data_IF_219596441646
#
_entry.id   IF_219596441646
#
_cell.length_a   1.000
_cell.length_b   1.000
_cell.length_c   1.000
_cell.angle_alpha   90.00
_cell.angle_beta   90.00
_cell.angle_gamma   90.00
#
_symmetry.space_group_name_H-M   'P 1'
#
loop_
_entity.id
_entity.type
_entity.pdbx_description
1 polymer ?
#
# COMPACT_ATOMS: atom_id res chain seq x y z
N UNK A 1 -13.43 -8.67 15.86
CA UNK A 1 -13.02 -8.28 17.30
C UNK A 1 -13.48 -9.67 18.23
N UNK A 2 -12.48 -9.85 19.24
CA UNK A 2 -13.05 -11.12 20.20
C UNK A 2 -12.84 -10.57 21.60
N UNK A 3 -13.40 -11.05 22.59
CA UNK A 3 -13.77 -10.62 23.96
C UNK A 3 -13.67 -11.96 24.47
N UNK A 4 -12.87 -12.77 25.64
CA UNK A 4 -12.89 -14.01 25.87
C UNK A 4 -12.61 -14.14 27.83
N UNK A 5 -12.78 -14.72 28.08
CA UNK A 5 -12.46 -15.22 29.59
C UNK A 5 -11.60 -16.20 29.09
N UNK A 6 -10.32 -16.16 30.15
CA UNK A 6 -9.52 -16.49 30.36
C UNK A 6 -9.69 -18.28 31.13
N UNK A 7 -10.35 -18.33 31.59
CA UNK A 7 -11.00 -19.37 32.57
C UNK A 7 -12.59 -19.55 31.91
N UNK A 8 -12.71 -20.75 31.14
CA UNK A 8 -13.65 -21.18 30.39
C UNK A 8 -13.96 -22.76 30.68
N UNK A 9 -15.02 -23.58 30.54
CA UNK A 9 -14.73 -24.90 30.61
C UNK A 9 -14.16 -25.29 29.45
N UNK A 10 -13.73 -26.54 29.25
CA UNK A 10 -12.81 -27.42 28.43
C UNK A 10 -11.52 -26.65 28.00
N UNK A 11 -11.88 -25.41 27.50
CA UNK A 11 -10.70 -24.84 26.85
C UNK A 11 -10.23 -23.50 27.59
N UNK A 12 -9.01 -22.84 27.71
CA UNK A 12 -8.26 -21.75 28.14
C UNK A 12 -8.26 -20.69 27.00
N UNK A 13 -9.51 -19.31 27.84
CA UNK A 13 -9.23 -18.08 26.96
C UNK A 13 -7.81 -18.15 25.58
N UNK A 14 -6.65 -18.11 26.44
CA UNK A 14 -5.38 -18.02 25.84
C UNK A 14 -4.99 -19.01 24.68
N UNK A 15 -5.65 -19.99 24.81
CA UNK A 15 -5.73 -21.20 23.71
C UNK A 15 -6.51 -21.06 22.59
N UNK A 16 -7.53 -20.70 22.83
CA UNK A 16 -8.96 -20.29 22.01
C UNK A 16 -8.13 -19.04 21.32
N UNK A 17 -7.92 -18.18 21.97
CA UNK A 17 -7.43 -16.56 20.90
C UNK A 17 -5.97 -17.20 19.96
N UNK A 18 -5.02 -18.01 20.63
CA UNK A 18 -4.08 -18.83 19.44
C UNK A 18 -5.07 -19.43 18.49
N UNK A 19 -5.67 -20.35 18.33
CA UNK A 19 -6.59 -20.89 17.59
C UNK A 19 -7.04 -19.40 16.49
N UNK A 20 -7.74 -18.91 17.13
CA UNK A 20 -8.33 -17.51 16.02
C UNK A 20 -7.30 -16.64 15.68
N UNK A 21 -6.08 -16.74 16.42
CA UNK A 21 -4.81 -15.70 15.31
C UNK A 21 -4.53 -16.51 14.52
N UNK A 22 -4.33 -18.17 14.34
CA UNK A 22 -3.99 -18.54 13.19
C UNK A 22 -5.07 -18.48 11.96
N UNK A 23 -5.58 -18.61 12.23
CA UNK A 23 -7.08 -18.52 11.45
C UNK A 23 -7.44 -16.88 10.65
N UNK A 24 -7.47 -16.30 12.30
CA UNK A 24 -7.79 -14.91 11.64
C UNK A 24 -7.35 -14.07 12.36
N UNK A 25 -5.51 -13.39 11.86
CA UNK A 25 -4.63 -12.97 12.22
C UNK A 25 -4.89 -11.30 12.48
N UNK A 26 -5.56 -10.74 11.74
CA UNK A 26 -6.14 -9.22 12.16
C UNK A 26 -7.27 -9.21 13.25
N UNK A 27 -7.79 -10.15 13.58
CA UNK A 27 -8.90 -9.96 14.44
C UNK A 27 -7.89 -9.26 15.96
N UNK A 28 -9.00 -7.98 16.49
CA UNK A 28 -8.31 -7.77 17.57
C UNK A 28 -8.76 -8.43 18.81
N UNK A 29 -8.21 -9.20 19.63
CA UNK A 29 -8.21 -10.05 20.71
C UNK A 29 -8.09 -9.10 22.36
N UNK A 30 -9.19 -9.23 23.23
CA UNK A 30 -8.96 -8.77 24.36
C UNK A 30 -9.35 -10.33 25.43
N UNK A 31 -8.52 -10.35 26.39
CA UNK A 31 -8.82 -11.21 27.15
C UNK A 31 -9.22 -10.76 28.57
N UNK A 32 -10.23 -11.36 29.55
CA UNK A 32 -10.65 -11.02 30.77
C UNK A 32 -10.08 -11.90 31.69
N UNK A 33 -9.91 -11.78 32.60
CA UNK A 33 -8.87 -12.81 33.70
C UNK A 33 -8.98 -12.15 34.88
N UNK A 34 -9.76 -13.28 35.98
CA UNK A 34 -9.76 -12.84 37.14
C UNK A 34 -8.27 -12.89 38.33
N UNK A 35 -7.31 -13.69 37.64
CA UNK A 35 -5.67 -13.87 38.03
C UNK A 35 -4.84 -13.87 37.19
N UNK A 36 -4.37 -12.34 37.34
CA UNK A 36 -3.14 -12.26 36.42
C UNK A 36 -2.02 -13.58 36.99
N UNK A 37 -1.98 -14.64 35.84
CA UNK A 37 -0.77 -15.36 35.65
C UNK A 37 0.17 -14.37 34.54
N UNK A 38 1.12 -13.83 34.96
CA UNK A 38 2.43 -13.46 34.15
C UNK A 38 2.31 -14.20 32.72
N UNK A 39 2.41 -15.44 32.95
CA UNK A 39 3.13 -16.51 31.65
C UNK A 39 2.12 -16.51 30.69
N UNK A 40 0.74 -16.30 31.04
CA UNK A 40 0.14 -16.25 30.40
C UNK A 40 -0.39 -15.16 29.64
N UNK A 41 -0.15 -14.58 29.83
CA UNK A 41 -0.25 -12.83 29.54
C UNK A 41 0.47 -12.85 28.24
N UNK A 42 2.29 -13.23 29.19
CA UNK A 42 3.41 -12.96 28.20
C UNK A 42 2.92 -13.73 26.74
N UNK A 43 2.59 -15.18 27.19
CA UNK A 43 2.08 -15.94 26.19
C UNK A 43 1.14 -15.55 25.16
N UNK A 44 -0.34 -15.05 25.62
CA UNK A 44 -1.13 -14.37 24.94
C UNK A 44 -0.94 -13.13 23.68
N UNK A 45 -0.08 -12.16 24.78
CA UNK A 45 0.74 -11.19 23.68
C UNK A 45 1.37 -11.55 21.97
N UNK A 46 2.57 -12.86 22.58
CA UNK A 46 3.22 -13.75 22.16
C UNK A 46 2.90 -13.94 21.04
N UNK A 47 1.72 -15.23 21.14
CA UNK A 47 1.16 -16.25 20.61
C UNK A 47 -0.25 -16.03 19.75
N UNK A 48 -0.91 -15.33 20.49
CA UNK A 48 -2.17 -14.47 19.60
C UNK A 48 -2.24 -12.91 19.19
N UNK A 49 -1.24 -12.48 19.77
CA UNK A 49 -1.16 -10.88 19.41
C UNK A 49 -1.91 -10.34 20.05
N UNK A 50 -2.17 -10.40 21.52
CA UNK A 50 -3.59 -9.75 21.99
C UNK A 50 -3.03 -8.29 22.43
N UNK A 51 -4.38 -7.85 21.90
CA UNK A 51 -4.60 -6.21 21.89
C UNK A 51 -4.73 -6.40 23.00
N UNK A 52 -5.69 -6.13 24.50
CA UNK A 52 -5.28 -5.83 25.97
C UNK A 52 -5.54 -7.03 26.33
N UNK A 53 -5.82 -6.87 28.51
CA UNK A 53 -5.90 -7.80 28.60
C UNK A 53 -6.93 -6.73 29.78
N UNK A 54 -7.75 -7.37 30.30
CA UNK A 54 -8.50 -6.66 31.24
C UNK A 54 -9.10 -7.57 32.49
N UNK A 55 -8.46 -6.90 33.60
CA UNK A 55 -8.34 -7.63 35.07
C UNK A 55 -10.13 -7.65 35.35
N UNK A 56 -10.40 -8.56 36.39
CA UNK A 56 -12.09 -9.39 36.91
C UNK A 56 -11.68 -8.63 38.25
N UNK A 57 -12.56 -8.09 38.36
CA UNK A 57 -14.34 -7.40 38.34
C UNK A 57 -13.54 -6.19 37.25
N UNK A 58 -13.98 -6.00 36.11
CA UNK A 58 -13.93 -4.77 35.55
C UNK A 58 -14.66 -3.56 35.54
N UNK A 59 -13.80 -2.76 35.47
CA UNK A 59 -14.14 -1.50 35.60
C UNK A 59 -14.75 -0.98 34.06
N UNK A 60 -16.22 -0.32 34.54
CA UNK A 60 -16.50 -0.29 32.95
C UNK A 60 -16.48 0.52 32.18
N UNK A 61 -15.90 1.74 32.66
CA UNK A 61 -15.47 3.02 31.74
C UNK A 61 -14.28 2.40 31.11
N UNK A 62 -13.08 1.77 31.71
CA UNK A 62 -12.22 1.05 31.23
C UNK A 62 -12.77 0.08 29.86
N UNK A 63 -13.18 -1.05 29.93
CA UNK A 63 -14.01 -2.30 29.48
C UNK A 63 -14.25 -1.35 27.95
N UNK A 64 -16.09 -0.05 28.31
CA UNK A 64 -15.90 0.71 27.29
C UNK A 64 -14.95 1.26 26.44
N UNK A 65 -13.87 2.18 27.27
CA UNK A 65 -13.05 2.90 26.47
C UNK A 65 -11.85 1.51 25.40
N UNK A 66 -11.76 0.62 26.09
CA UNK A 66 -10.98 -0.92 25.65
C UNK A 66 -11.84 -1.20 24.16
N UNK A 67 -12.90 -1.00 24.23
CA UNK A 67 -13.73 -1.65 22.96
C UNK A 67 -13.49 -0.73 21.95
N UNK A 68 -14.20 0.82 22.49
CA UNK A 68 -14.00 2.01 21.22
C UNK A 68 -12.98 2.15 20.99
N UNK A 69 -11.80 2.05 21.44
CA UNK A 69 -10.64 1.98 20.44
C UNK A 69 -9.70 0.96 20.09
N UNK A 70 -10.33 -0.01 20.24
CA UNK A 70 -10.54 -1.02 19.58
C UNK A 70 -10.92 -1.27 18.38
N UNK A 71 -12.06 -0.85 17.99
CA UNK A 71 -13.57 -0.43 16.49
C UNK A 71 -12.62 0.37 15.96
N UNK A 72 -12.31 1.66 16.47
CA UNK A 72 -11.77 2.74 16.07
C UNK A 72 -10.24 2.16 14.98
N UNK A 73 -9.35 1.87 15.82
CA UNK A 73 -8.44 1.06 15.50
C UNK A 73 -8.41 -0.35 14.11
N UNK A 74 -9.53 -0.76 14.38
CA UNK A 74 -10.06 -1.68 13.25
C UNK A 74 -10.39 -1.12 12.22
N UNK A 75 -11.06 -0.05 12.12
CA UNK A 75 -11.85 0.89 10.84
C UNK A 75 -10.46 1.07 10.19
N UNK A 76 -9.55 1.98 11.23
CA UNK A 76 -8.68 2.74 10.68
C UNK A 76 -7.62 1.79 10.02
N UNK A 77 -7.03 0.89 10.38
CA UNK A 77 -6.22 -0.33 9.82
C UNK A 77 -6.68 -0.61 8.44
N UNK A 78 -8.46 -0.95 8.65
CA UNK A 78 -8.98 -0.98 7.10
C UNK A 78 -9.21 0.05 6.39
N UNK A 79 -8.86 1.47 6.50
CA UNK A 79 -8.68 2.04 5.73
C UNK A 79 -7.87 2.50 5.18
N UNK A 80 -6.67 2.14 5.89
CA UNK A 80 -5.33 2.55 5.26
C UNK A 80 -5.06 0.96 4.35
N UNK A 81 -5.53 0.29 4.54
CA UNK A 81 -5.31 -0.73 3.97
C UNK A 81 -5.95 -0.82 2.26
N UNK A 82 -7.14 -0.46 2.16
CA UNK A 82 -7.76 0.54 1.21
C UNK A 82 -7.40 1.55 0.55
N UNK A 83 -6.87 2.12 1.44
CA UNK A 83 -5.81 3.40 0.68
C UNK A 83 -4.70 2.73 -0.12
N UNK A 84 -3.72 2.18 0.61
CA UNK A 84 -2.61 1.76 -0.16
C UNK A 84 -2.81 0.69 -1.18
N UNK A 85 -3.51 0.15 -1.36
CA UNK A 85 -4.03 -0.75 -2.54
C UNK A 85 -4.71 0.30 -3.89
N UNK A 86 -5.51 1.13 -3.45
CA UNK A 86 -5.99 2.48 -4.40
C UNK A 86 -4.15 2.35 -4.80
N UNK A 87 -3.35 2.82 -4.16
CA UNK A 87 -2.35 3.93 -4.14
C UNK A 87 -1.61 3.17 -4.97
N UNK A 88 -1.31 1.63 -4.72
CA UNK A 88 -0.36 0.59 -5.45
C UNK A 88 -0.78 0.32 -6.97
N UNK A 89 -2.33 0.13 -7.14
CA UNK A 89 -2.89 0.67 -8.45
C UNK A 89 -2.57 1.71 -9.23
N UNK A 90 -3.11 2.87 -8.89
CA UNK A 90 -2.64 3.58 -9.31
C UNK A 90 -0.91 4.17 -9.76
N UNK A 91 -0.28 3.81 -9.59
CA UNK A 91 1.56 3.79 -9.24
C UNK A 91 1.66 2.64 -10.44
N UNK A 92 0.92 1.33 -10.19
CA UNK A 92 1.34 0.48 -11.45
C UNK A 92 0.50 1.15 -12.72
N UNK A 93 -0.58 1.68 -12.65
CA UNK A 93 -1.25 2.18 -14.13
C UNK A 93 -0.02 3.60 -14.82
N UNK A 94 0.20 4.20 -14.03
CA UNK A 94 1.13 5.54 -14.55
C UNK A 94 2.17 4.26 -15.21
N UNK A 95 3.06 3.72 -14.10
CA UNK A 95 4.18 2.78 -14.87
C UNK A 95 3.92 2.14 -16.16
N UNK A 96 2.42 1.54 -16.37
CA UNK A 96 2.76 1.20 -17.96
C UNK A 96 2.56 1.94 -18.73
N UNK A 97 1.08 3.07 -18.85
CA UNK A 97 1.40 4.33 -19.89
C UNK A 97 2.44 5.25 -19.97
N UNK A 98 3.50 5.55 -18.74
CA UNK A 98 4.56 5.83 -18.94
C UNK A 98 5.69 4.75 -20.21
N UNK A 99 5.55 3.57 -19.78
CA UNK A 99 6.53 2.50 -20.35
C UNK A 99 5.86 2.19 -22.02
N UNK A 100 4.62 2.60 -22.15
CA UNK A 100 4.10 2.52 -23.20
C UNK A 100 4.33 3.84 -24.43
N UNK A 101 4.60 5.27 -24.03
CA UNK A 101 4.36 6.34 -23.94
C UNK A 101 6.09 6.41 -24.57
N UNK A 102 6.80 6.30 -23.70
CA UNK A 102 8.42 5.77 -24.25
C UNK A 102 8.55 5.25 -25.63
N UNK A 103 7.82 3.67 -25.08
CA UNK A 103 7.84 3.27 -26.34
C UNK A 103 7.23 3.93 -27.94
N UNK A 104 6.50 4.22 -27.65
CA UNK A 104 5.87 5.22 -28.99
C UNK A 104 7.08 6.39 -29.28
N UNK A 105 7.46 7.12 -28.46
CA UNK A 105 8.32 7.86 -28.67
C UNK A 105 9.74 7.15 -29.33
N UNK A 106 10.28 6.23 -29.22
CA UNK A 106 11.35 5.81 -29.36
C UNK A 106 10.94 5.03 -30.87
N UNK A 107 9.92 4.43 -30.86
CA UNK A 107 8.95 3.95 -32.39
C UNK A 107 9.17 5.55 -33.38
N UNK A 108 9.05 6.63 -32.90
CA UNK A 108 8.85 7.58 -33.71
C UNK A 108 10.22 8.10 -33.89
N UNK A 109 11.05 8.70 -33.02
CA UNK A 109 12.39 8.94 -33.60
C UNK A 109 13.06 8.15 -34.33
N UNK A 110 12.90 6.49 -33.74
CA UNK A 110 13.68 5.63 -35.22
C UNK A 110 12.65 6.14 -36.45
N UNK A 111 12.10 6.24 -36.75
CA UNK A 111 11.50 6.21 -37.71
C UNK A 111 11.67 7.80 -38.42
N UNK A 112 11.82 8.86 -37.82
CA UNK A 112 12.42 10.30 -38.34
C UNK A 112 13.36 9.88 -38.39
N UNK A 113 14.41 9.28 -37.53
CA UNK A 113 16.27 9.01 -38.13
C UNK A 113 16.05 8.01 -39.10
N UNK A 114 15.41 7.53 -39.77
CA UNK A 114 15.74 6.43 -40.79
C UNK A 114 15.19 7.27 -42.11
N UNK A 115 14.57 8.26 -41.60
CA UNK A 115 13.96 9.22 -43.18
C UNK A 115 15.08 9.91 -43.53
N UNK A 116 15.62 9.53 -45.36
CA UNK A 116 16.65 10.36 -46.20
C UNK A 116 16.10 11.42 -46.14
N UNK A 117 14.71 11.74 -46.24
CA UNK A 117 14.23 12.73 -46.68
C UNK A 117 14.31 14.50 -45.56
N UNK A 118 14.57 14.93 -45.99
CA UNK A 118 14.68 16.48 -44.66
C UNK A 118 12.77 16.60 -44.32
N UNK A 119 13.21 16.35 -42.44
CA UNK A 119 11.75 16.83 -41.87
C UNK A 119 12.28 18.09 -41.13
N UNK A 120 11.49 19.39 -41.35
CA UNK A 120 11.50 19.89 -40.36
C UNK A 120 10.00 20.23 -39.71
N UNK A 121 9.73 21.07 -38.32
CA UNK A 121 9.07 21.76 -37.90
C UNK A 121 9.54 23.23 -37.09
N UNK A 122 8.69 24.19 -37.30
CA UNK A 122 8.81 25.27 -37.32
C UNK A 122 7.32 26.22 -36.01
N UNK A 123 7.82 26.33 -35.11
CA UNK A 123 6.50 27.80 -34.58
C UNK A 123 5.95 28.82 -35.73
N UNK A 124 4.96 29.01 -36.12
CA UNK A 124 4.12 29.91 -37.01
C UNK A 124 4.34 31.39 -36.73
N UNK A 125 4.24 31.03 -35.11
CA UNK A 125 4.68 32.44 -34.88
C UNK A 125 6.01 33.09 -34.07
N UNK A 126 6.76 32.19 -34.28
CA UNK A 126 8.16 33.06 -33.70
C UNK A 126 9.65 32.64 -34.65
N UNK A 127 8.76 31.71 -36.14
CA UNK A 127 9.69 30.98 -36.59
C UNK A 127 10.90 30.60 -36.08
N UNK A 128 10.69 29.62 -34.99
CA UNK A 128 11.40 29.46 -34.50
C UNK A 128 11.43 27.78 -34.88
N UNK A 129 12.73 27.00 -35.11
CA UNK A 129 12.73 25.72 -35.70
C UNK A 129 12.69 24.96 -34.56
N UNK A 130 11.86 23.62 -34.58
CA UNK A 130 10.87 23.10 -33.37
C UNK A 130 11.66 21.92 -33.23
N UNK A 131 12.32 21.06 -34.57
CA UNK A 131 12.80 19.87 -34.99
C UNK A 131 13.14 19.54 -35.89
N UNK A 132 14.27 19.50 -36.70
CA UNK A 132 14.84 19.02 -37.80
C UNK A 132 15.91 17.39 -37.20
N UNK A 133 15.25 16.52 -38.68
CA UNK A 133 16.10 15.04 -38.53
C UNK A 133 17.20 15.43 -39.07
N UNK A 134 18.01 14.01 -38.35
CA UNK A 134 19.42 13.68 -39.53
C UNK A 134 19.76 14.21 -40.78
N UNK A 135 18.60 13.84 -41.42
CA UNK A 135 18.95 13.84 -42.63
C UNK A 135 18.86 14.99 -43.49
N UNK A 136 19.01 16.61 -42.59
CA UNK A 136 19.39 17.32 -43.19
C UNK A 136 21.02 17.64 -43.15
N UNK A 137 21.31 16.95 -42.67
CA UNK A 137 22.68 17.15 -42.84
C UNK A 137 23.52 16.34 -43.82
N UNK A 138 23.08 15.04 -43.92
CA UNK A 138 23.08 14.70 -45.50
C UNK A 138 22.97 15.66 -46.72
N UNK A 139 21.80 16.06 -46.68
CA UNK A 139 21.20 17.13 -47.83
C UNK A 139 21.82 17.92 -48.00
N UNK A 140 22.13 18.88 -46.62
CA UNK A 140 22.42 20.07 -46.80
C UNK A 140 23.77 20.68 -46.25
N UNK A 141 24.51 19.61 -45.64
CA UNK A 141 26.21 19.25 -45.58
C UNK A 141 26.18 20.59 -44.19
N UNK A 142 25.06 21.15 -43.21
CA UNK A 142 25.16 22.21 -41.93
C UNK A 142 25.03 21.09 -41.02
N UNK A 143 25.99 20.89 -40.12
CA UNK A 143 25.85 20.65 -38.63
C UNK A 143 25.19 20.71 -38.18
N UNK A 144 24.04 20.69 -37.09
CA UNK A 144 23.64 20.80 -36.30
C UNK A 144 23.77 22.02 -35.21
N UNK A 145 24.04 22.72 -35.18
CA UNK A 145 24.34 24.09 -34.54
C UNK A 145 23.45 25.20 -34.62
N UNK A 146 22.31 25.17 -33.52
CA UNK A 146 22.05 26.33 -32.81
C UNK A 146 20.63 25.79 -31.89
#
# INVERSE_FOLDING_TARGET
MVICDQMMPEIRGVDLLEKIHASYPKTLKILLTGIADLDEIVRAVNCANLYRYIPKPWDQADLELTVREALRSYERDGLLERQNAMLQQEISERRQAESLLRESEAKLESILNSLEDVIWSASVDTLELSYLNPAAELVYGRDRQV
#
